data_IF_341201587121
#
_entry.id   IF_341201587121
#
_cell.length_a   1.000
_cell.length_b   1.000
_cell.length_c   1.000
_cell.angle_alpha   90.00
_cell.angle_beta   90.00
_cell.angle_gamma   90.00
#
_symmetry.space_group_name_H-M   'P 1'
#
loop_
_entity.id
_entity.type
_entity.pdbx_description
1 polymer ?
#
# COMPACT_ATOMS: atom_id res chain seq x y z
N UNK A 1 -6.41 -15.17 -29.59
CA UNK A 1 -7.28 -14.61 -28.23
C UNK A 1 -7.10 -14.85 -26.96
N UNK A 2 -6.58 -13.99 -26.04
CA UNK A 2 -6.60 -14.78 -24.51
C UNK A 2 -7.81 -14.79 -23.87
N UNK A 3 -8.13 -16.00 -23.88
CA UNK A 3 -9.22 -16.39 -22.70
C UNK A 3 -9.75 -15.35 -21.66
N UNK A 4 -10.61 -14.88 -21.25
CA UNK A 4 -11.21 -14.09 -20.33
C UNK A 4 -11.13 -14.69 -18.77
N UNK A 5 -10.23 -14.88 -18.72
CA UNK A 5 -9.58 -15.44 -16.81
C UNK A 5 -9.28 -14.09 -16.43
N UNK A 6 -10.73 -13.71 -15.71
CA UNK A 6 -10.85 -12.81 -14.40
C UNK A 6 -9.58 -11.92 -14.24
N UNK A 7 -9.30 -10.58 -14.78
CA UNK A 7 -8.66 -9.80 -14.54
C UNK A 7 -9.25 -9.07 -13.32
N UNK A 8 -7.88 -9.13 -12.14
CA UNK A 8 -8.44 -8.15 -10.52
C UNK A 8 -8.58 -6.78 -11.42
N UNK A 9 -9.70 -6.78 -10.55
CA UNK A 9 -10.35 -5.28 -10.58
C UNK A 9 -9.00 -4.09 -10.06
N UNK A 10 -8.44 -3.58 -11.08
CA UNK A 10 -6.97 -2.97 -10.70
C UNK A 10 -7.44 -1.98 -9.57
N UNK A 11 -8.56 -0.82 -9.39
CA UNK A 11 -9.13 0.06 -8.91
C UNK A 11 -9.37 -0.47 -7.65
N UNK A 12 -10.12 -1.68 -7.53
CA UNK A 12 -10.14 -2.36 -5.68
C UNK A 12 -9.03 -2.79 -5.03
N UNK A 13 -8.03 -3.31 -5.92
CA UNK A 13 -6.79 -3.64 -5.85
C UNK A 13 -5.68 -2.61 -4.48
N UNK A 14 -5.81 -1.06 -5.61
CA UNK A 14 -5.05 0.10 -5.40
C UNK A 14 -5.46 0.83 -4.57
N UNK A 15 -7.20 0.62 -4.36
CA UNK A 15 -8.03 0.87 -2.88
C UNK A 15 -7.58 0.01 -1.65
N UNK A 16 -7.11 -1.40 -1.60
CA UNK A 16 -6.74 -2.47 -0.30
C UNK A 16 -6.03 -1.99 -0.36
N UNK A 17 -4.55 -2.08 -1.27
CA UNK A 17 -2.95 -1.50 -0.65
C UNK A 17 -3.66 -0.14 0.22
N UNK A 18 -4.19 1.38 -0.52
CA UNK A 18 -4.17 2.27 0.28
C UNK A 18 -4.87 2.32 1.54
N UNK A 19 -5.89 1.47 1.74
CA UNK A 19 -6.36 1.07 3.32
C UNK A 19 -5.13 1.00 3.91
N UNK A 20 -4.62 -0.43 3.33
CA UNK A 20 -3.62 -0.82 4.44
C UNK A 20 -2.02 -0.18 4.65
N UNK A 21 -1.59 0.89 3.84
CA UNK A 21 -0.77 1.65 4.53
C UNK A 21 -1.44 2.44 4.96
N UNK A 22 -2.28 2.64 5.10
CA UNK A 22 -3.20 4.19 6.30
C UNK A 22 -3.08 3.43 7.35
N UNK A 23 -3.83 2.55 7.47
CA UNK A 23 -3.77 1.60 8.72
C UNK A 23 -2.87 1.38 9.25
N UNK A 24 -1.47 0.83 9.16
CA UNK A 24 -0.50 0.43 9.25
C UNK A 24 0.46 1.90 10.15
N UNK A 25 0.47 2.66 8.74
CA UNK A 25 1.11 4.00 9.49
C UNK A 25 0.39 4.71 10.81
N UNK A 26 -0.91 4.95 10.72
CA UNK A 26 -1.68 4.95 11.84
C UNK A 26 -1.22 4.40 13.10
N UNK A 27 -0.99 3.09 12.99
CA UNK A 27 -0.61 2.10 14.23
C UNK A 27 0.83 2.36 14.85
N UNK A 28 1.32 3.00 13.31
CA UNK A 28 3.26 2.97 13.76
C UNK A 28 3.37 4.68 14.22
N UNK A 29 1.94 5.20 14.42
CA UNK A 29 1.75 6.75 14.79
C UNK A 29 2.56 7.54 13.75
N UNK A 30 2.92 7.20 12.61
CA UNK A 30 3.67 8.27 11.64
C UNK A 30 2.94 9.38 10.81
N UNK A 31 3.35 10.11 10.85
CA UNK A 31 2.64 11.38 9.83
C UNK A 31 3.20 10.91 8.06
N UNK A 32 2.58 11.24 7.53
CA UNK A 32 2.88 10.90 6.18
C UNK A 32 4.30 11.82 5.38
N UNK A 33 5.20 12.61 5.95
CA UNK A 33 6.40 12.90 6.56
C UNK A 33 7.47 12.00 6.62
N UNK A 34 7.21 11.43 8.05
CA UNK A 34 7.57 10.62 8.63
C UNK A 34 7.83 9.23 8.13
N UNK A 35 6.83 8.90 7.13
CA UNK A 35 7.05 7.28 6.15
C UNK A 35 7.69 7.81 5.02
N UNK A 36 7.24 8.77 4.60
CA UNK A 36 8.37 9.35 3.46
C UNK A 36 9.55 9.48 3.97
N UNK A 37 10.17 9.99 4.51
CA UNK A 37 11.57 10.14 5.55
C UNK A 37 12.21 8.82 5.31
N UNK A 38 11.58 8.18 6.39
CA UNK A 38 11.89 7.04 6.51
C UNK A 38 12.12 5.58 5.39
N UNK A 39 11.37 5.94 4.18
CA UNK A 39 11.34 5.50 3.26
C UNK A 39 12.16 5.98 2.04
N UNK A 40 12.41 6.76 2.26
CA UNK A 40 13.57 7.90 0.76
C UNK A 40 12.26 8.02 0.03
N UNK A 41 10.50 8.11 0.32
CA UNK A 41 10.04 8.43 -1.01
C UNK A 41 9.66 9.83 -0.75
N UNK A 42 8.40 10.87 -1.48
CA UNK A 42 8.17 11.51 -1.67
C UNK A 42 6.89 11.62 -0.42
N UNK A 43 6.77 12.55 -0.21
CA UNK A 43 5.38 13.09 0.82
C UNK A 43 4.08 13.04 0.33
N UNK A 44 4.40 14.00 -1.19
CA UNK A 44 3.31 13.57 -2.38
C UNK A 44 2.77 12.07 -2.68
N UNK A 45 3.95 11.49 -2.97
CA UNK A 45 4.18 10.29 -3.64
C UNK A 45 3.50 9.08 -2.73
N UNK A 46 3.78 9.24 -1.12
CA UNK A 46 2.94 8.41 -0.33
C UNK A 46 1.56 8.79 0.17
N UNK A 47 1.18 10.18 -0.33
CA UNK A 47 -0.40 10.82 -0.65
C UNK A 47 -1.35 10.67 -1.14
N UNK A 48 -0.46 10.25 -2.45
CA UNK A 48 -0.85 9.61 -3.77
C UNK A 48 -1.18 7.97 -3.43
N UNK A 49 -0.48 7.27 -2.87
CA UNK A 49 -0.38 5.63 -2.73
C UNK A 49 -1.44 6.10 -1.62
N UNK A 50 -1.91 6.51 -0.54
CA UNK A 50 -2.53 6.34 0.78
C UNK A 50 -4.51 6.41 0.04
N UNK A 51 -4.12 7.54 -0.73
CA UNK A 51 -5.69 8.28 -1.73
C UNK A 51 -6.07 7.01 -2.68
N UNK A 52 -5.21 6.09 -3.21
CA UNK A 52 -5.30 4.86 -4.44
C UNK A 52 -5.12 5.55 -6.11
N UNK A 53 -4.35 6.80 -5.43
CA UNK A 53 -4.27 7.13 -6.79
C UNK A 53 -3.02 7.19 -7.55
N UNK A 54 -1.97 5.83 -7.36
CA UNK A 54 -0.87 5.70 -8.03
C UNK A 54 -1.01 3.96 -7.32
N UNK A 55 -0.69 3.42 -9.06
CA UNK A 55 0.13 2.10 -8.26
C UNK A 55 1.27 1.88 -7.80
N UNK A 56 0.76 0.53 -6.62
CA UNK A 56 2.58 0.54 -5.82
C UNK A 56 3.58 -0.22 -6.33
N UNK A 57 4.90 0.40 -6.67
CA UNK A 57 5.50 -0.78 -7.00
C UNK A 57 6.08 -1.40 -5.87
N UNK A 58 6.51 -2.97 -6.09
CA UNK A 58 6.77 -3.96 -5.08
C UNK A 58 8.29 -3.65 -4.38
N UNK A 59 8.68 -2.55 -5.02
CA UNK A 59 10.34 -2.28 -3.85
C UNK A 59 9.46 -0.81 -3.20
N UNK A 60 8.73 -0.16 -3.36
CA UNK A 60 7.83 1.02 -2.59
C UNK A 60 7.78 -0.06 -1.34
N UNK A 61 6.60 -1.08 -1.50
CA UNK A 61 5.48 -1.66 -1.11
C UNK A 61 6.60 -1.94 0.33
N UNK A 62 7.73 -2.60 -0.45
CA UNK A 62 9.33 -3.13 0.49
C UNK A 62 9.54 -2.51 1.57
N UNK A 63 9.54 -1.29 1.09
CA UNK A 63 10.41 0.05 2.32
C UNK A 63 8.93 0.75 3.25
N UNK A 64 8.06 0.94 2.58
CA UNK A 64 6.70 1.34 3.15
C UNK A 64 6.68 0.05 4.50
N UNK A 65 6.68 -1.17 4.14
CA UNK A 65 6.51 -2.65 5.25
C UNK A 65 8.06 -2.15 6.35
N UNK A 66 8.74 -2.39 5.60
CA UNK A 66 10.63 -1.74 6.57
C UNK A 66 10.10 -0.88 7.68
N UNK A 67 9.52 0.62 6.47
CA UNK A 67 9.62 1.39 7.74
C UNK A 67 8.32 1.27 8.70
N UNK A 68 7.25 0.66 8.32
CA UNK A 68 6.53 0.47 9.25
C UNK A 68 6.68 -1.00 10.25
N UNK A 69 8.14 -1.61 10.21
CA UNK A 69 8.22 -2.73 10.89
C UNK A 69 7.57 -3.78 10.79
N UNK A 70 7.37 -4.09 9.74
CA UNK A 70 6.36 -5.29 8.92
C UNK A 70 7.28 -6.11 7.65
N UNK A 71 7.13 -7.04 7.47
CA UNK A 71 7.44 -7.93 6.21
C UNK A 71 6.73 -7.16 4.75
N UNK A 72 7.30 -7.25 3.94
CA UNK A 72 6.51 -7.27 2.71
C UNK A 72 5.13 -8.33 2.55
N UNK A 73 5.21 -9.20 2.96
CA UNK A 73 4.12 -10.52 2.85
C UNK A 73 2.75 -10.18 3.88
N UNK A 74 2.81 -9.41 5.35
CA UNK A 74 2.56 -8.73 5.67
C UNK A 74 1.49 -7.71 5.31
N UNK A 75 2.17 -6.61 4.08
CA UNK A 75 1.65 -5.71 3.77
C UNK A 75 0.44 -6.42 3.08
N UNK A 76 0.98 -7.25 2.21
CA UNK A 76 -0.09 -7.95 1.19
C UNK A 76 -1.06 -8.28 2.39
N UNK A 77 -1.11 -9.19 3.01
CA UNK A 77 -2.43 -9.85 3.98
C UNK A 77 -2.92 -8.71 4.43
N UNK A 78 -2.36 -7.70 5.25
CA UNK A 78 -3.33 -6.90 5.55
C UNK A 78 -4.41 -5.95 4.25
N UNK A 79 -3.84 -6.29 3.22
CA UNK A 79 -4.39 -5.55 1.71
C UNK A 79 -5.37 -6.45 1.69
N UNK A 80 -5.25 -7.59 1.60
CA UNK A 80 -6.52 -8.75 1.23
C UNK A 80 -7.31 -8.23 2.37
N UNK A 81 -7.07 -8.24 3.81
CA UNK A 81 -7.97 -8.41 4.75
C UNK A 81 -9.14 -7.16 4.46
N UNK A 82 -8.42 -6.23 3.70
CA UNK A 82 -9.38 -4.80 3.75
C UNK A 82 -10.71 -5.26 2.41
N UNK A 83 -10.41 -6.30 2.22
CA UNK A 83 -11.44 -6.80 0.95
C UNK A 83 -12.45 -8.10 1.39
N UNK A 84 -12.79 -8.50 2.81
CA UNK A 84 -13.39 -8.95 3.41
C UNK A 84 -14.61 -8.27 3.41
N UNK A 85 -16.06 -8.45 3.24
CA UNK A 85 -17.10 -8.18 2.92
C UNK A 85 -17.71 -7.93 4.51
#
# INVERSE_FOLDING_TARGET
MPTPHQQPDEDALRKMFAKAIVRRRAECALSQEQLAESTGLSTTYISLLERGRRNLTVLSAARIAAACGMNLSELVHLAEEQNLP
#
